data_IF_703718649929
#
_entry.id   IF_703718649929
#
_cell.length_a   1.000
_cell.length_b   1.000
_cell.length_c   1.000
_cell.angle_alpha   90.00
_cell.angle_beta   90.00
_cell.angle_gamma   90.00
#
_symmetry.space_group_name_H-M   'P 1'
#
loop_
_entity.id
_entity.type
_entity.pdbx_description
1 polymer ?
#
# COMPACT_ATOMS: atom_id res chain seq x y z
N UNK A 1 42.39 -45.48 13.86
CA UNK A 1 41.47 -44.53 14.05
C UNK A 1 42.42 -42.97 12.97
N UNK A 2 41.52 -42.38 12.14
CA UNK A 2 42.73 -41.56 11.65
C UNK A 2 43.18 -41.68 10.21
N UNK A 3 42.28 -41.88 9.26
CA UNK A 3 43.08 -41.83 7.80
C UNK A 3 42.98 -40.63 7.14
N UNK A 4 44.34 -39.89 7.22
CA UNK A 4 44.56 -38.60 6.50
C UNK A 4 43.84 -38.90 4.47
N UNK A 5 43.50 -38.09 4.42
CA UNK A 5 42.95 -37.59 3.22
C UNK A 5 43.61 -36.12 2.31
N UNK A 6 44.08 -36.45 0.77
CA UNK A 6 44.87 -35.14 0.54
C UNK A 6 43.81 -34.14 0.05
N UNK A 7 44.28 -32.90 0.18
CA UNK A 7 43.61 -31.54 -1.00
C UNK A 7 44.47 -32.21 -2.64
N UNK A 8 43.02 -32.15 -2.84
CA UNK A 8 42.75 -31.52 -4.34
C UNK A 8 42.01 -30.82 -4.99
N UNK A 9 43.25 -29.79 -5.35
CA UNK A 9 42.63 -28.61 -5.93
C UNK A 9 42.29 -28.52 -7.24
N UNK A 10 41.12 -28.19 -7.60
CA UNK A 10 41.21 -28.20 -9.14
C UNK A 10 40.97 -26.81 -9.41
N UNK A 11 41.29 -26.28 -11.04
CA UNK A 11 41.22 -25.02 -11.18
C UNK A 11 40.51 -24.26 -11.64
N UNK A 12 40.59 -22.66 -11.40
CA UNK A 12 39.60 -21.91 -11.77
C UNK A 12 39.82 -21.71 -13.35
N UNK A 13 39.02 -22.76 -14.19
CA UNK A 13 39.02 -22.00 -15.56
C UNK A 13 37.93 -20.37 -15.87
N UNK A 14 38.55 -19.31 -16.45
CA UNK A 14 38.12 -18.19 -16.68
C UNK A 14 38.07 -18.68 -18.60
N UNK A 15 36.80 -18.96 -18.66
CA UNK A 15 35.99 -18.65 -19.77
C UNK A 15 36.03 -17.01 -20.69
N UNK A 16 36.53 -16.84 -21.40
CA UNK A 16 36.95 -15.50 -22.30
C UNK A 16 35.41 -15.11 -22.65
N UNK A 17 35.07 -13.56 -22.86
CA UNK A 17 34.21 -12.53 -23.31
C UNK A 17 34.42 -13.18 -25.01
N UNK A 18 32.92 -13.45 -25.20
CA UNK A 18 33.08 -13.14 -26.98
C UNK A 18 31.95 -11.90 -27.35
N UNK A 19 32.83 -10.41 -28.15
CA UNK A 19 32.01 -9.34 -28.61
C UNK A 19 30.60 -9.87 -28.61
N UNK A 20 29.73 -8.80 -28.31
CA UNK A 20 28.82 -8.66 -29.19
C UNK A 20 28.35 -7.87 -30.29
N UNK A 21 28.03 -9.00 -31.15
CA UNK A 21 27.28 -8.38 -32.49
C UNK A 21 25.86 -8.09 -31.93
N UNK A 22 24.76 -7.17 -32.77
CA UNK A 22 23.60 -6.68 -32.79
C UNK A 22 22.83 -7.75 -33.34
N UNK A 23 21.91 -8.61 -32.80
CA UNK A 23 20.76 -8.90 -33.01
C UNK A 23 19.39 -9.09 -32.41
N UNK A 24 18.61 -8.24 -32.54
CA UNK A 24 17.38 -7.78 -31.84
C UNK A 24 16.25 -9.27 -32.03
N UNK A 25 16.71 -10.16 -30.52
CA UNK A 25 15.74 -10.82 -30.16
C UNK A 25 15.01 -10.67 -28.86
N UNK A 26 13.71 -10.79 -28.75
CA UNK A 26 12.74 -9.94 -27.52
C UNK A 26 12.87 -11.78 -26.64
N UNK A 27 13.67 -11.46 -26.34
CA UNK A 27 13.77 -12.36 -24.68
C UNK A 27 13.21 -11.70 -23.86
N UNK A 28 12.28 -11.63 -22.67
CA UNK A 28 11.86 -11.40 -21.65
C UNK A 28 12.96 -10.52 -21.29
N UNK A 29 13.08 -9.27 -21.42
CA UNK A 29 13.76 -8.63 -20.30
C UNK A 29 13.25 -8.67 -18.49
N UNK A 30 14.27 -9.13 -18.16
CA UNK A 30 14.24 -9.33 -16.74
C UNK A 30 14.31 -7.96 -16.59
N UNK A 31 12.69 -7.58 -16.00
CA UNK A 31 12.76 -6.18 -15.25
C UNK A 31 13.87 -6.55 -13.87
N UNK A 32 14.42 -5.26 -13.75
CA UNK A 32 14.89 -4.82 -12.15
C UNK A 32 14.02 -4.59 -11.07
N UNK A 33 12.72 -4.71 -11.25
CA UNK A 33 11.39 -4.95 -10.78
C UNK A 33 11.52 -6.99 -10.56
N UNK A 34 11.16 -7.20 -11.38
CA UNK A 34 11.10 -8.68 -11.45
C UNK A 34 12.68 -9.59 -10.49
N UNK A 35 13.79 -9.22 -11.01
CA UNK A 35 14.75 -9.63 -10.25
C UNK A 35 14.67 -9.33 -8.67
N UNK A 36 14.33 -8.07 -8.35
CA UNK A 36 14.22 -7.19 -7.14
C UNK A 36 13.05 -8.26 -6.11
N UNK A 37 12.38 -8.40 -6.90
CA UNK A 37 11.23 -9.21 -5.67
C UNK A 37 11.60 -10.47 -5.68
N UNK A 38 12.27 -11.30 -6.61
CA UNK A 38 13.06 -12.84 -6.70
C UNK A 38 13.67 -12.30 -5.47
N UNK A 39 14.88 -11.33 -5.35
CA UNK A 39 15.78 -11.36 -4.01
C UNK A 39 14.74 -11.20 -2.60
N UNK A 40 13.66 -10.31 -2.62
CA UNK A 40 13.17 -10.00 -1.61
C UNK A 40 12.58 -10.98 -1.19
N UNK A 41 11.81 -12.15 -2.02
CA UNK A 41 10.99 -13.29 -1.93
C UNK A 41 12.05 -14.57 -1.01
N UNK A 42 13.77 -14.78 -1.86
CA UNK A 42 14.31 -15.75 -1.74
C UNK A 42 14.96 -14.57 -0.04
N UNK A 43 14.93 -13.79 0.61
CA UNK A 43 15.14 -13.12 1.66
C UNK A 43 14.40 -13.38 2.83
N UNK A 44 12.78 -13.31 2.26
CA UNK A 44 11.84 -13.37 3.08
C UNK A 44 11.49 -14.94 3.67
N UNK A 45 11.55 -15.95 2.59
CA UNK A 45 11.69 -17.36 2.91
C UNK A 45 12.70 -17.75 4.30
N UNK A 46 13.15 -17.04 5.00
CA UNK A 46 13.80 -17.16 6.22
C UNK A 46 12.94 -16.81 7.18
N UNK A 47 12.34 -16.08 7.42
CA UNK A 47 11.42 -15.55 8.88
C UNK A 47 10.51 -14.79 8.84
N UNK A 48 9.07 -15.62 8.36
CA UNK A 48 7.58 -15.00 8.71
C UNK A 48 6.43 -15.79 9.13
N UNK A 49 6.58 -16.24 10.46
CA UNK A 49 5.65 -16.59 11.64
C UNK A 49 4.70 -15.55 11.98
N UNK A 50 4.59 -15.03 11.76
CA UNK A 50 3.28 -13.45 12.77
C UNK A 50 2.85 -12.66 11.91
N UNK A 51 2.18 -12.65 11.11
CA UNK A 51 1.24 -11.61 10.38
C UNK A 51 -0.38 -12.25 9.96
N UNK A 52 -0.75 -12.16 10.56
CA UNK A 52 -2.29 -12.77 10.38
C UNK A 52 -3.47 -12.60 10.87
N UNK A 53 -3.15 -11.62 12.00
CA UNK A 53 -4.26 -11.22 13.20
C UNK A 53 -5.01 -9.78 12.83
N UNK A 54 -4.34 -9.10 11.75
CA UNK A 54 -5.08 -7.47 12.38
C UNK A 54 -5.73 -7.15 10.54
N UNK A 55 -6.33 -8.09 9.54
CA UNK A 55 -6.88 -7.62 9.08
C UNK A 55 -8.76 -8.40 9.08
N UNK A 56 -9.51 -8.12 10.06
CA UNK A 56 -10.50 -8.45 9.97
C UNK A 56 -11.63 -7.76 10.80
N UNK A 57 -11.36 -6.54 10.68
CA UNK A 57 -12.26 -5.83 11.75
C UNK A 57 -13.06 -4.45 11.07
N UNK A 58 -12.93 -4.47 9.57
CA UNK A 58 -13.46 -2.94 8.79
C UNK A 58 -14.67 -3.77 7.91
N UNK A 59 -14.78 -5.01 8.02
CA UNK A 59 -16.23 -4.82 7.04
C UNK A 59 -17.80 -5.57 7.64
N UNK A 60 -17.85 -5.19 8.82
CA UNK A 60 -19.22 -5.39 9.43
C UNK A 60 -20.00 -4.18 9.79
N UNK A 61 -20.71 -3.51 8.87
CA UNK A 61 -21.73 -2.84 9.30
C UNK A 61 -22.73 -2.65 7.79
N UNK A 62 -23.55 -3.13 7.74
CA UNK A 62 -25.11 -3.28 7.24
C UNK A 62 -25.86 -4.40 7.51
N UNK A 63 -26.68 -3.68 7.79
CA UNK A 63 -28.25 -4.77 7.14
C UNK A 63 -28.38 -5.12 8.95
N UNK A 64 -29.25 -4.75 9.85
CA UNK A 64 -30.11 -5.39 11.11
C UNK A 64 -31.92 -5.22 9.98
N UNK A 65 -32.12 -6.68 9.39
CA UNK A 65 -33.77 -6.73 9.58
C UNK A 65 -33.92 -7.18 10.40
N UNK A 66 -35.17 -6.64 11.15
CA UNK A 66 -36.16 -7.71 12.32
C UNK A 66 -36.77 -8.70 11.91
N UNK A 67 -37.16 -9.77 12.61
CA UNK A 67 -38.24 -10.87 12.60
C UNK A 67 -39.01 -10.14 13.12
N UNK A 68 -40.70 -10.18 13.29
CA UNK A 68 -41.67 -10.35 14.21
C UNK A 68 -41.96 -11.71 14.47
N UNK A 69 -42.29 -12.07 15.57
CA UNK A 69 -43.17 -13.24 15.73
C UNK A 69 -43.81 -13.30 17.16
N UNK A 70 -45.11 -13.11 16.76
CA UNK A 70 -46.00 -12.75 18.27
C UNK A 70 -46.37 -13.76 19.29
N UNK A 71 -47.00 -13.55 20.27
CA UNK A 71 -47.09 -13.92 21.54
C UNK A 71 -47.33 -15.46 21.32
N UNK A 72 -47.11 -16.47 22.52
CA UNK A 72 -48.24 -17.18 22.93
C UNK A 72 -48.06 -17.37 24.14
N UNK A 73 -49.15 -17.54 25.31
CA UNK A 73 -49.38 -17.58 26.30
C UNK A 73 -48.89 -18.84 27.07
N UNK A 74 -48.28 -18.79 27.85
CA UNK A 74 -48.64 -19.59 29.03
C UNK A 74 -48.54 -18.80 30.60
N UNK A 75 -49.49 -19.55 31.09
CA UNK A 75 -49.90 -19.29 32.71
C UNK A 75 -49.31 -19.95 33.60
N UNK A 76 -48.62 -18.87 34.33
CA UNK A 76 -47.84 -19.39 35.83
C UNK A 76 -48.22 -18.30 36.88
N UNK A 77 -48.00 -19.02 38.06
CA UNK A 77 -48.51 -18.23 39.56
C UNK A 77 -47.17 -17.16 40.10
N UNK A 78 -48.03 -16.76 41.02
CA UNK A 78 -47.09 -15.37 41.80
C UNK A 78 -46.04 -15.64 42.15
N UNK A 79 -45.13 -16.48 41.78
CA UNK A 79 -43.78 -16.05 42.19
C UNK A 79 -42.92 -15.09 41.49
N UNK A 80 -43.26 -14.69 40.18
CA UNK A 80 -42.55 -14.23 39.19
C UNK A 80 -42.63 -11.97 39.58
N UNK A 81 -43.39 -12.12 40.54
CA UNK A 81 -43.04 -10.44 41.23
C UNK A 81 -41.41 -10.09 41.45
N UNK A 82 -41.58 -10.88 42.69
CA UNK A 82 -39.82 -11.14 43.53
C UNK A 82 -38.63 -11.06 42.41
N UNK A 83 -38.28 -12.25 41.95
CA UNK A 83 -37.09 -12.07 40.98
C UNK A 83 -37.35 -11.32 39.95
N UNK A 84 -38.34 -10.57 39.45
CA UNK A 84 -38.55 -9.71 38.70
C UNK A 84 -37.69 -8.24 39.60
N UNK A 85 -37.82 -8.23 40.86
CA UNK A 85 -37.68 -6.66 41.75
C UNK A 85 -35.96 -6.73 41.95
N UNK A 86 -35.62 -8.28 42.40
CA UNK A 86 -34.01 -8.19 42.09
C UNK A 86 -33.27 -8.31 41.35
N UNK A 87 -33.78 -8.43 39.97
CA UNK A 87 -32.74 -8.46 39.13
C UNK A 87 -33.22 -6.75 38.24
N UNK A 88 -34.26 -6.17 38.83
CA UNK A 88 -34.04 -4.64 38.37
C UNK A 88 -33.13 -4.10 39.18
N UNK A 89 -33.32 -4.28 40.67
CA UNK A 89 -32.39 -4.04 41.87
C UNK A 89 -30.94 -3.97 41.26
N UNK A 90 -30.47 -5.33 40.57
CA UNK A 90 -29.02 -5.73 39.96
C UNK A 90 -28.79 -4.51 38.96
N UNK A 91 -29.89 -4.33 38.31
CA UNK A 91 -30.10 -3.53 37.19
C UNK A 91 -29.62 -1.84 37.20
N UNK A 92 -30.35 -1.54 38.25
CA UNK A 92 -30.36 -0.08 38.92
C UNK A 92 -28.83 -0.15 39.68
N UNK A 93 -28.22 -1.13 40.41
CA UNK A 93 -27.25 -1.05 41.15
C UNK A 93 -25.69 -0.54 39.91
N UNK A 94 -26.06 -1.83 39.40
CA UNK A 94 -25.12 -1.59 37.83
C UNK A 94 -24.81 -0.39 37.46
N UNK A 95 -26.04 0.50 36.71
CA UNK A 95 -26.22 1.71 36.37
C UNK A 95 -25.80 2.53 37.37
N UNK A 96 -25.97 2.58 38.59
CA UNK A 96 -25.68 3.61 39.41
C UNK A 96 -24.03 3.29 39.91
N UNK A 97 -23.50 2.51 39.18
CA UNK A 97 -22.10 2.05 40.09
C UNK A 97 -21.44 2.18 39.00
N UNK A 98 -21.38 1.97 37.42
CA UNK A 98 -21.27 2.79 35.86
C UNK A 98 -21.06 4.22 36.05
N UNK A 99 -22.13 5.21 36.13
CA UNK A 99 -22.79 6.47 36.66
C UNK A 99 -21.48 7.39 37.28
N UNK A 100 -21.20 6.25 38.81
CA UNK A 100 -20.20 6.88 39.53
C UNK A 100 -18.61 6.70 39.16
N UNK A 101 -18.49 5.70 38.42
CA UNK A 101 -17.55 5.92 37.88
C UNK A 101 -17.28 6.46 36.50
N UNK A 102 -18.19 7.09 35.71
CA UNK A 102 -18.30 8.09 34.78
C UNK A 102 -17.87 9.54 35.60
N UNK A 103 -18.16 9.52 36.29
CA UNK A 103 -18.39 10.95 37.25
C UNK A 103 -16.62 11.39 37.60
N UNK A 104 -16.08 10.12 38.48
CA UNK A 104 -14.58 9.82 39.00
C UNK A 104 -13.61 10.69 37.47
N UNK A 105 -14.24 9.18 36.65
CA UNK A 105 -13.19 9.96 35.31
C UNK A 105 -13.47 11.54 34.92
N UNK A 106 -14.81 12.15 34.96
CA UNK A 106 -14.81 13.31 33.77
C UNK A 106 -13.83 14.29 35.94
N UNK A 107 -13.82 13.80 36.65
CA UNK A 107 -13.07 14.71 38.02
C UNK A 107 -11.75 14.81 37.50
N UNK A 108 -11.56 13.42 36.58
CA UNK A 108 -9.88 13.08 36.64
C UNK A 108 -9.76 13.83 35.25
N UNK A 109 -10.15 14.10 34.26
CA UNK A 109 -10.21 14.98 33.24
C UNK A 109 -10.00 16.23 33.37
N UNK A 110 -10.85 16.73 34.50
CA UNK A 110 -10.88 18.23 35.01
C UNK A 110 -9.87 18.52 35.46
N UNK A 111 -9.29 17.51 36.65
CA UNK A 111 -7.30 18.21 36.82
C UNK A 111 -6.50 17.88 36.42
N UNK A 112 -6.43 16.92 35.02
CA UNK A 112 -5.75 16.73 34.11
C UNK A 112 -5.67 17.82 33.23
N UNK A 113 -6.94 18.58 32.63
CA UNK A 113 -6.80 19.88 32.44
C UNK A 113 -6.51 20.90 32.84
N UNK A 114 -6.81 21.01 33.99
CA UNK A 114 -6.25 22.38 35.25
C UNK A 114 -4.37 22.21 34.87
N UNK A 115 -4.10 20.70 35.62
CA UNK A 115 -2.71 20.57 35.75
C UNK A 115 -1.47 21.22 34.41
N UNK A 116 -2.46 21.15 33.56
CA UNK A 116 -1.65 20.71 32.10
C UNK A 116 -1.73 22.40 31.15
N UNK A 117 -2.68 23.05 31.95
CA UNK A 117 -3.37 24.55 31.42
C UNK A 117 -2.73 25.89 32.48
N UNK A 118 -2.55 25.51 33.83
CA UNK A 118 -1.68 26.10 34.93
C UNK A 118 -0.40 26.59 34.20
N UNK A 119 -0.12 28.35 34.31
CA UNK A 119 1.09 28.86 33.64
C UNK A 119 2.52 28.66 34.56
N UNK A 120 2.33 28.69 35.76
CA UNK A 120 3.18 28.09 37.07
C UNK A 120 3.42 26.86 37.29
N UNK A 121 3.09 26.22 36.30
CA UNK A 121 3.41 24.21 36.76
C UNK A 121 4.39 23.95 36.39
N UNK A 122 5.07 23.08 36.89
CA UNK A 122 6.61 22.60 37.14
C UNK A 122 6.62 21.97 35.68
N UNK A 123 7.85 21.81 34.93
CA UNK A 123 7.49 21.48 33.48
C UNK A 123 6.77 19.75 33.53
N UNK A 124 7.93 19.14 35.00
CA UNK A 124 7.48 17.97 34.99
C UNK A 124 5.74 17.50 35.25
N UNK A 125 5.53 18.51 35.75
CA UNK A 125 3.39 18.17 35.78
C UNK A 125 3.12 18.28 34.49
N UNK A 126 3.39 19.35 33.84
CA UNK A 126 2.79 19.15 32.27
C UNK A 126 2.99 18.05 31.57
N UNK A 127 4.24 17.60 31.26
CA UNK A 127 4.37 16.37 30.75
C UNK A 127 3.78 15.15 31.61
N UNK A 128 3.45 15.21 32.69
CA UNK A 128 2.70 13.67 33.48
C UNK A 128 1.01 13.90 32.97
N UNK A 129 0.58 15.49 33.36
CA UNK A 129 -0.58 15.43 32.50
C UNK A 129 -0.89 15.24 30.85
N UNK A 130 -0.09 15.61 30.18
CA UNK A 130 -0.15 15.26 28.91
C UNK A 130 -0.02 13.71 28.92
N UNK A 131 0.33 13.23 29.50
CA UNK A 131 0.58 11.38 29.81
C UNK A 131 -0.22 10.93 29.64
N UNK A 132 -1.25 11.51 31.00
CA UNK A 132 -2.68 11.10 31.20
C UNK A 132 -3.39 11.14 30.21
N UNK A 133 -3.56 12.50 29.87
CA UNK A 133 -4.08 12.92 28.41
C UNK A 133 -4.01 11.20 27.38
N UNK A 134 -2.93 11.63 27.11
CA UNK A 134 -2.86 10.16 25.93
C UNK A 134 -3.50 9.00 26.93
N UNK A 135 -3.17 8.31 28.00
CA UNK A 135 -3.40 7.29 28.19
C UNK A 135 -4.85 6.77 28.52
N UNK A 136 -5.83 8.19 28.92
CA UNK A 136 -7.15 8.60 29.13
C UNK A 136 -8.22 8.29 27.70
N UNK A 137 -7.23 8.90 26.42
CA UNK A 137 -7.68 8.94 25.13
C UNK A 137 -7.83 7.91 24.41
N UNK A 138 -6.68 6.47 24.97
CA UNK A 138 -6.02 5.44 24.34
C UNK A 138 -7.05 4.88 23.73
N UNK A 139 -7.74 4.10 24.36
CA UNK A 139 -9.15 3.11 24.58
C UNK A 139 -10.85 3.63 24.63
N UNK A 140 -10.84 5.07 24.63
CA UNK A 140 -12.00 5.68 25.04
C UNK A 140 -12.62 7.02 24.15
N UNK A 141 -13.63 6.87 23.58
CA UNK A 141 -13.46 7.27 21.97
C UNK A 141 -14.54 8.88 23.14
N UNK A 142 -15.44 8.76 23.92
CA UNK A 142 -16.17 9.80 25.06
C UNK A 142 -15.12 10.53 25.89
N UNK A 143 -13.79 10.34 25.89
CA UNK A 143 -13.11 10.81 26.58
C UNK A 143 -12.15 11.56 25.69
N UNK A 144 -12.11 10.64 24.60
CA UNK A 144 -11.42 12.13 23.60
C UNK A 144 -12.23 13.55 23.11
N UNK A 145 -13.66 13.25 22.95
CA UNK A 145 -14.34 14.19 22.98
C UNK A 145 -14.39 14.57 24.27
N UNK A 146 -14.24 14.90 25.37
CA UNK A 146 -14.70 15.22 26.75
C UNK A 146 -13.80 16.08 26.73
N UNK A 147 -12.39 15.62 26.98
CA UNK A 147 -10.93 16.09 26.93
C UNK A 147 -11.00 17.56 25.61
N UNK A 148 -11.20 17.28 24.66
CA UNK A 148 -11.26 18.26 23.65
C UNK A 148 -11.89 19.13 24.42
N UNK A 149 -13.27 19.19 24.27
CA UNK A 149 -14.26 19.58 25.07
C UNK A 149 -13.99 20.90 26.24
N UNK A 150 -12.87 20.23 27.03
CA UNK A 150 -12.58 20.96 28.15
C UNK A 150 -11.48 21.24 27.73
N UNK A 151 -10.46 21.78 26.51
CA UNK A 151 -9.76 22.61 26.20
C UNK A 151 -8.65 21.97 25.90
N UNK A 152 -7.66 20.80 26.16
CA UNK A 152 -6.92 20.31 26.26
C UNK A 152 -6.18 20.27 24.97
N UNK A 153 -6.94 20.88 23.71
CA UNK A 153 -5.69 20.75 22.61
C UNK A 153 -4.36 22.29 22.50
N UNK A 154 -5.17 23.19 22.90
CA UNK A 154 -4.23 24.29 22.41
C UNK A 154 -2.97 24.47 23.36
N UNK A 155 -3.06 23.86 24.80
CA UNK A 155 -1.88 23.62 25.31
C UNK A 155 -1.31 22.12 25.31
N UNK A 156 -1.86 21.28 24.64
CA UNK A 156 -0.79 20.24 24.19
C UNK A 156 -0.09 20.72 22.96
N UNK A 157 -0.43 21.54 21.80
CA UNK A 157 0.71 21.93 20.94
C UNK A 157 1.43 23.22 21.04
N UNK A 158 0.57 23.93 22.49
CA UNK A 158 1.95 25.06 22.65
C UNK A 158 3.27 23.65 23.51
N UNK A 159 3.16 22.92 23.73
CA UNK A 159 4.31 22.36 24.36
C UNK A 159 5.07 21.89 22.98
N UNK A 160 4.47 21.28 21.92
CA UNK A 160 5.40 21.20 20.64
C UNK A 160 6.97 21.83 20.47
N UNK A 161 6.75 23.38 20.87
CA UNK A 161 7.66 24.86 20.45
C UNK A 161 7.98 25.66 21.62
N UNK A 162 7.57 24.74 22.69
CA UNK A 162 8.20 25.99 23.75
C UNK A 162 9.05 26.36 23.87
N UNK A 163 9.50 27.50 24.74
CA UNK A 163 10.87 28.21 25.36
C UNK A 163 11.79 27.09 25.61
N UNK A 164 11.35 25.92 26.54
CA UNK A 164 11.96 25.06 27.32
C UNK A 164 11.92 24.19 27.48
N UNK A 165 11.44 23.01 26.33
CA UNK A 165 10.52 21.80 26.36
C UNK A 165 11.79 20.69 26.35
N UNK A 166 11.61 19.77 27.20
CA UNK A 166 12.42 18.59 26.82
C UNK A 166 11.39 17.29 25.79
N UNK A 167 12.66 17.05 25.06
CA UNK A 167 12.14 16.03 24.09
C UNK A 167 11.23 14.83 24.66
N UNK A 168 10.93 15.12 26.36
CA UNK A 168 9.88 14.24 26.73
C UNK A 168 8.70 14.73 26.66
N UNK A 169 8.66 16.12 26.67
CA UNK A 169 7.44 17.06 26.68
C UNK A 169 6.76 17.04 25.30
N UNK A 170 7.74 16.89 24.38
CA UNK A 170 7.11 17.10 22.97
C UNK A 170 6.53 15.69 22.80
N UNK A 171 6.71 14.84 23.02
CA UNK A 171 6.68 13.39 22.49
C UNK A 171 5.39 12.87 23.46
N UNK A 172 5.14 13.54 24.26
CA UNK A 172 4.20 13.36 25.37
C UNK A 172 3.06 13.89 24.94
N UNK A 173 3.11 15.40 24.46
CA UNK A 173 2.37 16.14 23.81
C UNK A 173 1.81 15.19 22.25
N UNK A 174 2.79 15.02 21.36
CA UNK A 174 2.61 14.21 20.01
C UNK A 174 1.80 13.29 20.43
N UNK A 175 1.98 12.54 21.02
CA UNK A 175 0.83 11.37 21.32
C UNK A 175 -0.50 11.60 21.88
N UNK A 176 -0.04 12.52 22.80
CA UNK A 176 -1.66 12.80 23.38
C UNK A 176 -2.84 13.29 22.60
N UNK A 177 -1.74 13.98 21.39
CA UNK A 177 -2.61 14.74 20.23
C UNK A 177 -3.11 13.28 19.04
N UNK A 178 -2.23 12.33 19.05
CA UNK A 178 -2.22 11.60 18.03
C UNK A 178 -3.20 10.89 18.80
N UNK A 179 -3.70 10.64 20.14
CA UNK A 179 -4.86 9.91 20.20
C UNK A 179 -5.74 10.06 20.57
N UNK A 180 -5.57 11.62 20.82
CA UNK A 180 -7.22 12.63 20.38
C UNK A 180 -7.70 12.70 19.36
N UNK A 181 -6.69 12.36 18.45
CA UNK A 181 -7.76 12.58 16.83
C UNK A 181 -8.35 10.89 16.19
N UNK A 182 -8.18 9.59 17.24
CA UNK A 182 -8.07 8.62 16.45
C UNK A 182 -9.75 8.44 16.59
N UNK A 183 -10.39 7.78 15.39
CA UNK A 183 -11.63 7.96 15.06
C UNK A 183 -12.49 9.24 14.86
N UNK A 184 -11.72 10.52 15.64
CA UNK A 184 -12.68 11.58 15.47
C UNK A 184 -12.21 12.76 15.04
N UNK A 185 -13.17 13.54 13.84
CA UNK A 185 -12.92 14.09 13.07
C UNK A 185 -13.02 15.44 13.45
N UNK A 186 -13.38 15.68 14.68
CA UNK A 186 -13.91 17.40 15.01
C UNK A 186 -12.32 17.51 15.74
N UNK A 187 -11.78 16.77 16.60
CA UNK A 187 -10.63 16.60 17.46
C UNK A 187 -9.48 16.64 16.05
N UNK A 188 -9.48 15.78 15.15
CA UNK A 188 -8.67 16.35 13.90
C UNK A 188 -8.48 17.51 13.36
N UNK A 189 -10.23 18.19 13.26
CA UNK A 189 -9.70 19.39 12.42
C UNK A 189 -9.70 20.57 13.72
N UNK A 190 -9.77 20.32 15.13
CA UNK A 190 -9.42 20.84 15.85
C UNK A 190 -7.66 21.11 16.40
N UNK A 191 -7.04 19.84 16.27
CA UNK A 191 -5.18 20.08 16.44
C UNK A 191 -4.87 20.55 15.16
N UNK A 192 -5.42 20.72 13.83
CA UNK A 192 -5.19 21.42 12.75
C UNK A 192 -5.10 23.10 12.63
N UNK A 193 -6.55 23.66 13.14
CA UNK A 193 -6.88 25.13 13.47
C UNK A 193 -5.93 25.49 14.90
N UNK A 194 -5.46 24.83 15.63
CA UNK A 194 -4.70 25.59 16.68
C UNK A 194 -3.02 25.23 16.22
N UNK A 195 -3.02 25.06 14.78
CA UNK A 195 -1.60 25.17 14.26
C UNK A 195 -0.73 24.51 14.73
N UNK A 196 -0.98 22.82 14.96
CA UNK A 196 0.03 21.65 15.48
C UNK A 196 0.96 21.28 13.85
N UNK A 197 0.66 21.56 12.66
CA UNK A 197 1.39 21.27 11.89
C UNK A 197 2.46 22.28 11.38
N UNK A 198 2.13 23.23 11.62
CA UNK A 198 3.15 24.41 11.76
C UNK A 198 4.44 24.42 12.57
N UNK A 199 3.81 23.99 13.98
CA UNK A 199 4.63 23.68 15.08
C UNK A 199 5.93 22.22 15.20
N UNK A 200 5.07 21.19 14.37
CA UNK A 200 5.74 19.96 14.14
C UNK A 200 6.76 20.31 12.95
N UNK A 201 6.69 21.04 11.96
CA UNK A 201 7.58 21.07 10.86
C UNK A 201 8.42 22.10 11.42
N UNK A 202 8.57 23.18 12.28
CA UNK A 202 9.53 24.27 13.00
C UNK A 202 9.80 22.84 14.11
N UNK A 203 10.04 22.14 14.38
CA UNK A 203 10.32 21.16 15.83
C UNK A 203 11.45 20.14 14.91
N UNK A 204 11.01 19.67 13.48
CA UNK A 204 11.87 18.82 12.93
C UNK A 204 13.34 20.01 12.25
N UNK A 205 12.84 21.30 11.70
CA UNK A 205 13.68 22.04 11.34
C UNK A 205 14.64 22.94 12.44
N UNK A 206 14.43 22.84 13.67
CA UNK A 206 15.21 23.47 14.83
C UNK A 206 16.07 22.30 15.37
N UNK A 207 15.78 20.84 14.87
CA UNK A 207 16.52 19.39 15.82
C UNK A 207 17.55 19.33 14.51
N UNK A 208 18.63 19.41 14.39
CA UNK A 208 19.88 18.74 13.69
C UNK A 208 21.02 17.86 14.16
N UNK A 209 21.01 16.53 14.50
CA UNK A 209 19.92 15.66 13.58
C UNK A 209 18.82 15.81 14.58
N UNK A 210 17.70 15.49 13.48
CA UNK A 210 15.86 15.77 14.21
C UNK A 210 16.45 13.95 14.98
N UNK A 211 15.76 14.33 16.48
CA UNK A 211 15.64 13.33 17.22
C UNK A 211 14.65 12.05 16.32
N UNK A 212 14.77 11.20 16.36
CA UNK A 212 14.16 9.56 15.71
C UNK A 212 12.76 9.65 16.36
N UNK A 213 12.94 9.40 17.75
CA UNK A 213 10.88 9.56 18.57
C UNK A 213 10.57 10.31 18.08
N UNK A 214 10.73 11.78 17.79
CA UNK A 214 10.06 12.58 17.82
C UNK A 214 9.37 12.56 16.72
N UNK A 215 10.37 12.41 15.48
CA UNK A 215 9.91 12.47 13.87
C UNK A 215 9.23 11.20 13.79
N UNK A 216 9.13 10.30 14.49
CA UNK A 216 8.18 8.93 14.66
C UNK A 216 6.76 9.84 14.87
N UNK A 217 6.96 9.75 15.86
CA UNK A 217 5.48 10.82 16.93
C UNK A 217 4.91 11.59 15.42
N UNK A 218 5.53 13.01 14.70
CA UNK A 218 5.12 13.60 14.04
C UNK A 218 4.61 12.77 12.79
N UNK A 219 5.51 12.04 12.58
CA UNK A 219 4.93 11.07 11.09
C UNK A 219 3.58 10.37 11.20
N UNK A 220 3.18 9.60 12.99
CA UNK A 220 1.94 9.24 13.34
C UNK A 220 1.17 10.08 13.13
N UNK A 221 1.03 11.26 13.92
CA UNK A 221 0.51 12.81 14.07
C UNK A 221 -0.05 12.80 12.47
N UNK A 222 0.88 12.96 11.65
CA UNK A 222 0.72 13.19 9.93
C UNK A 222 -0.57 12.25 8.91
N UNK A 223 0.17 10.71 9.49
CA UNK A 223 -1.05 9.97 9.21
C UNK A 223 -2.43 9.98 10.02
N UNK A 224 -2.69 10.33 11.37
CA UNK A 224 -3.94 10.35 11.86
C UNK A 224 -4.61 12.07 11.22
N UNK A 225 -3.94 12.81 11.36
CA UNK A 225 -4.45 14.20 11.04
C UNK A 225 -4.99 13.97 9.12
N UNK A 226 -4.01 13.48 8.70
CA UNK A 226 -4.13 13.49 7.25
C UNK A 226 -5.61 12.51 6.63
N UNK A 227 -5.69 11.47 7.70
CA UNK A 227 -7.22 10.74 7.44
C UNK A 227 -8.74 11.70 7.21
N UNK A 228 -8.46 12.91 7.94
CA UNK A 228 -9.14 13.82 7.59
C UNK A 228 -9.41 14.55 5.78
N UNK A 229 -10.68 14.66 5.48
CA UNK A 229 -10.43 15.47 4.30
C UNK A 229 -10.20 16.42 4.16
N UNK A 230 -10.95 17.20 5.29
CA UNK A 230 -10.46 19.04 5.06
C UNK A 230 -9.17 19.20 5.53
N UNK A 231 -8.32 18.28 5.85
CA UNK A 231 -6.69 18.55 6.70
C UNK A 231 -6.54 18.47 5.64
N UNK A 232 -6.54 17.67 4.46
CA UNK A 232 -5.44 17.32 3.32
C UNK A 232 -4.85 18.60 2.51
N UNK A 233 -5.14 19.32 2.31
CA UNK A 233 -4.90 20.64 1.65
C UNK A 233 -3.89 21.88 2.44
N UNK A 234 -4.07 21.64 3.95
CA UNK A 234 -3.79 22.39 5.38
C UNK A 234 -2.43 21.41 4.76
N UNK A 235 -2.38 20.20 5.37
CA UNK A 235 -0.45 19.60 5.61
C UNK A 235 -0.16 19.09 4.62
N UNK A 236 -0.71 19.29 3.02
CA UNK A 236 -0.11 19.12 1.85
C UNK A 236 0.30 20.37 1.34
N UNK A 237 0.18 21.74 1.61
CA UNK A 237 1.04 22.96 1.22
C UNK A 237 1.64 22.94 2.37
N UNK A 238 2.19 22.80 3.68
CA UNK A 238 2.91 23.33 4.65
C UNK A 238 4.61 23.08 4.84
N UNK A 239 4.43 21.90 3.63
CA UNK A 239 6.25 21.30 3.84
C UNK A 239 6.14 19.40 4.25
N UNK A 240 4.91 19.80 5.23
CA UNK A 240 5.38 18.21 5.28
C UNK A 240 5.31 16.82 4.31
N UNK A 241 5.07 16.97 3.11
CA UNK A 241 5.19 15.89 2.43
C UNK A 241 6.58 15.78 1.69
N UNK A 242 7.35 16.92 1.78
CA UNK A 242 9.22 16.81 1.88
C UNK A 242 9.32 15.98 2.94
N UNK A 243 9.29 16.50 4.44
CA UNK A 243 9.33 15.77 5.41
C UNK A 243 9.13 14.29 5.40
N UNK A 244 7.53 13.99 4.81
CA UNK A 244 7.34 12.19 4.99
C UNK A 244 7.91 11.70 3.59
N UNK A 245 8.77 12.00 2.73
CA UNK A 245 9.06 11.84 1.37
C UNK A 245 10.84 11.61 2.39
N UNK A 246 11.11 12.46 2.73
CA UNK A 246 12.93 12.30 3.09
C UNK A 246 12.88 11.14 4.67
N UNK A 247 11.85 11.10 5.18
CA UNK A 247 11.82 9.95 6.64
C UNK A 247 11.68 8.86 5.53
N UNK A 248 10.53 8.31 4.51
CA UNK A 248 10.34 7.43 3.89
C UNK A 248 11.46 6.69 3.51
N UNK A 249 12.74 7.92 2.68
CA UNK A 249 13.81 7.33 1.96
C UNK A 249 15.11 7.27 3.20
N UNK A 250 15.23 7.50 4.25
CA UNK A 250 16.10 7.92 5.54
C UNK A 250 16.32 6.22 6.17
N UNK A 251 15.03 5.75 6.10
CA UNK A 251 15.14 4.29 6.86
C UNK A 251 15.42 2.99 6.12
N UNK A 252 16.49 2.82 5.68
CA UNK A 252 16.61 1.84 5.07
C UNK A 252 18.13 1.09 6.04
N UNK A 253 18.73 2.13 6.32
CA UNK A 253 20.26 1.67 7.28
C UNK A 253 19.84 1.18 9.17
N UNK A 254 18.73 1.68 9.87
CA UNK A 254 18.81 1.64 10.84
C UNK A 254 17.63 2.10 12.02
N UNK A 255 16.41 2.05 11.34
CA UNK A 255 15.22 2.49 11.91
C UNK A 255 14.04 1.48 11.80
N UNK A 256 13.03 1.55 12.96
CA UNK A 256 11.69 0.88 12.97
C UNK A 256 10.65 1.20 11.54
N UNK A 257 10.54 -0.19 11.34
CA UNK A 257 9.45 -0.40 9.90
C UNK A 257 8.59 0.54 10.00
N UNK A 258 7.75 0.49 11.22
CA UNK A 258 6.53 1.47 11.21
C UNK A 258 6.30 2.47 10.95
N UNK A 259 7.82 3.56 11.25
CA UNK A 259 7.42 4.78 10.91
C UNK A 259 7.65 4.81 9.04
N UNK A 260 8.27 4.16 8.36
CA UNK A 260 8.47 4.01 7.19
C UNK A 260 7.40 3.93 6.29
N UNK A 261 6.64 2.84 7.05
CA UNK A 261 4.58 2.38 6.72
C UNK A 261 4.26 3.39 6.97
N UNK A 262 3.96 4.52 8.17
CA UNK A 262 2.93 5.53 8.20
C UNK A 262 3.08 6.48 7.76
N UNK A 263 4.31 6.69 7.04
CA UNK A 263 5.34 8.06 6.41
C UNK A 263 4.32 7.34 5.00
N UNK A 264 4.10 6.40 4.94
CA UNK A 264 3.69 6.03 3.17
C UNK A 264 1.86 6.24 3.06
N UNK A 265 1.40 5.75 4.66
CA UNK A 265 0.29 5.91 4.51
C UNK A 265 -0.18 7.14 4.57
N UNK A 266 0.31 8.50 5.31
CA UNK A 266 -0.06 9.56 5.32
C UNK A 266 0.44 10.15 4.07
N UNK A 267 1.36 10.00 2.78
CA UNK A 267 1.40 10.10 1.97
C UNK A 267 0.66 9.47 0.86
N UNK A 268 0.18 8.42 1.19
CA UNK A 268 -1.44 7.88 0.27
C UNK A 268 -2.25 8.94 0.79
N UNK A 269 -2.92 9.19 2.16
CA UNK A 269 -3.89 10.25 2.48
C UNK A 269 -3.56 11.05 1.60
N UNK A 270 -2.75 11.75 1.77
CA UNK A 270 -2.73 13.44 1.16
C UNK A 270 -2.39 13.80 -0.03
N UNK A 271 -2.30 12.46 -0.88
CA UNK A 271 -2.25 11.93 -2.73
C UNK A 271 -3.55 12.17 -2.82
N UNK A 272 -4.74 11.37 -1.75
CA UNK A 272 -6.11 11.73 -2.55
C UNK A 272 -6.17 13.23 -3.07
N UNK A 273 -6.20 14.12 -2.23
CA UNK A 273 -5.87 15.76 -2.96
C UNK A 273 -5.86 15.81 -3.73
N UNK A 274 -6.14 16.07 -5.18
CA UNK A 274 -5.36 16.68 -6.59
C UNK A 274 -4.11 17.46 -6.35
N UNK A 275 -4.32 18.93 -5.90
CA UNK A 275 -3.78 20.13 -5.50
C UNK A 275 -2.27 19.30 -4.80
N UNK A 276 -2.93 18.51 -3.89
CA UNK A 276 -1.89 18.26 -3.21
C UNK A 276 -0.58 17.42 -3.85
N UNK A 277 -1.09 16.85 -4.98
CA UNK A 277 0.04 16.26 -6.11
C UNK A 277 1.28 16.78 -7.01
N UNK A 278 1.11 18.39 -6.58
CA UNK A 278 2.32 19.76 -7.33
C UNK A 278 3.01 19.54 -6.56
N UNK A 279 2.79 19.44 -4.72
CA UNK A 279 3.84 19.43 -4.13
C UNK A 279 4.44 18.21 -3.63
N UNK A 280 3.57 16.84 -3.89
CA UNK A 280 4.47 15.59 -3.96
C UNK A 280 5.41 15.63 -5.25
N UNK A 281 4.83 16.10 -6.57
CA UNK A 281 6.11 16.02 -7.78
C UNK A 281 7.14 17.07 -7.76
N UNK A 282 7.31 17.77 -6.63
CA UNK A 282 8.52 18.91 -6.37
C UNK A 282 9.55 17.80 -5.38
N UNK A 283 9.20 16.79 -4.94
CA UNK A 283 9.88 15.78 -4.36
C UNK A 283 10.50 14.69 -4.89
N UNK A 284 11.56 14.04 -4.99
CA UNK A 284 11.64 12.53 -5.60
C UNK A 284 11.20 11.09 -5.25
N UNK A 285 9.77 11.42 -4.88
CA UNK A 285 8.33 10.52 -4.70
C UNK A 285 8.38 9.40 -5.57
N UNK A 286 8.17 10.11 -6.86
CA UNK A 286 7.71 8.81 -7.82
C UNK A 286 8.96 8.28 -8.48
N UNK A 287 9.97 9.09 -8.49
CA UNK A 287 11.14 8.01 -9.16
C UNK A 287 11.28 6.47 -7.99
N UNK A 288 10.91 7.16 -6.84
CA UNK A 288 11.75 6.65 -5.24
C UNK A 288 10.56 5.00 -5.28
N UNK A 289 9.02 5.51 -5.16
CA UNK A 289 8.06 4.44 -5.61
C UNK A 289 7.91 3.85 -6.69
N UNK A 290 8.82 3.80 -8.30
CA UNK A 290 9.24 2.82 -9.38
C UNK A 290 9.67 2.30 -8.73
N UNK A 291 11.49 2.11 -7.94
CA UNK A 291 11.86 1.91 -7.64
C UNK A 291 11.95 1.15 -6.87
N UNK A 292 11.07 1.13 -6.31
CA UNK A 292 10.49 0.10 -4.60
C UNK A 292 9.46 -0.38 -4.91
N UNK A 293 8.94 -0.68 -6.32
CA UNK A 293 8.02 -1.58 -6.87
C UNK A 293 8.52 -2.85 -7.09
N UNK A 294 8.18 -4.25 -6.29
CA UNK A 294 8.65 -5.09 -6.24
C UNK A 294 8.80 -5.81 -4.86
N UNK A 295 8.93 -4.88 -3.68
CA UNK A 295 8.30 -5.10 -2.16
C UNK A 295 7.18 -5.71 -1.96
N UNK A 296 6.95 -6.37 -1.65
CA UNK A 296 5.30 -7.04 -1.60
C UNK A 296 4.92 -6.55 -0.62
N UNK A 297 5.74 -5.89 0.80
CA UNK A 297 4.65 -5.84 1.21
C UNK A 297 4.21 -4.18 1.62
N UNK A 298 4.52 -3.35 0.33
CA UNK A 298 4.27 -1.71 0.18
C UNK A 298 3.88 -1.52 -0.77
N UNK A 299 4.15 -2.56 -1.98
CA UNK A 299 3.74 -2.25 -3.28
C UNK A 299 2.05 -2.18 -3.66
N UNK A 300 1.46 -2.75 -3.06
CA UNK A 300 -0.43 -2.11 -3.09
C UNK A 300 -0.24 -0.77 -2.64
N UNK A 301 0.28 -0.45 -2.06
CA UNK A 301 0.11 1.24 -1.29
C UNK A 301 0.90 1.87 -2.10
N UNK A 302 1.85 2.07 -2.58
CA UNK A 302 2.56 2.37 -3.34
C UNK A 302 1.84 2.58 -4.84
N UNK A 303 1.55 1.44 -5.46
CA UNK A 303 0.52 1.82 -6.69
C UNK A 303 -0.75 2.80 -6.17
N UNK A 304 -0.97 2.51 -5.18
CA UNK A 304 -2.21 3.10 -4.77
C UNK A 304 -2.00 4.90 -4.87
N UNK A 305 -1.02 5.23 -4.52
CA UNK A 305 -0.07 6.45 -4.21
C UNK A 305 -0.02 6.93 -6.00
N UNK A 306 0.40 6.10 -6.53
CA UNK A 306 0.58 6.18 -7.84
C UNK A 306 -0.38 6.42 -8.98
N UNK A 307 -1.40 5.58 -8.87
CA UNK A 307 -3.01 5.48 -9.12
C UNK A 307 -3.61 7.43 -9.02
N UNK A 308 -3.43 7.68 -7.82
CA UNK A 308 -3.76 9.34 -7.61
C UNK A 308 -2.72 10.20 -8.35
N UNK A 309 -1.61 9.80 -7.94
CA UNK A 309 -0.63 10.84 -8.92
C UNK A 309 -1.06 10.75 -10.47
N UNK A 310 -1.31 9.68 -11.36
CA UNK A 310 -1.96 9.79 -12.48
C UNK A 310 -2.95 10.43 -12.92
N UNK A 311 -4.06 10.45 -11.59
CA UNK A 311 -5.09 11.37 -11.88
C UNK A 311 -4.86 12.87 -12.70
N UNK A 312 -4.27 13.59 -12.31
CA UNK A 312 -3.76 14.79 -12.74
C UNK A 312 -2.70 14.45 -14.13
N UNK A 313 -2.72 15.85 -14.82
CA UNK A 313 -2.10 15.41 -16.13
C UNK A 313 -0.25 15.81 -15.66
N UNK A 314 0.22 16.34 -14.86
CA UNK A 314 1.55 16.84 -14.32
C UNK A 314 2.09 15.54 -13.51
N UNK A 315 1.08 14.80 -13.28
CA UNK A 315 1.27 13.42 -12.47
C UNK A 315 1.41 12.85 -13.53
N UNK A 316 0.62 12.47 -14.66
CA UNK A 316 0.53 11.55 -15.50
C UNK A 316 2.34 11.77 -16.39
N UNK A 317 2.81 12.64 -16.73
CA UNK A 317 3.72 13.03 -17.45
C UNK A 317 5.39 12.60 -16.61
N UNK A 318 5.40 13.31 -15.14
CA UNK A 318 6.36 12.74 -13.97
C UNK A 318 6.45 10.93 -14.28
N UNK A 319 5.29 10.19 -13.68
CA UNK A 319 5.57 8.50 -13.60
C UNK A 319 5.72 8.58 -15.38
N UNK A 320 5.33 8.77 -16.77
CA UNK A 320 5.97 8.27 -17.63
C UNK A 320 7.15 8.84 -18.17
N UNK A 321 7.89 10.21 -17.33
CA UNK A 321 9.38 10.52 -17.71
C UNK A 321 10.42 9.43 -16.22
N UNK A 322 9.63 8.37 -15.69
CA UNK A 322 10.51 7.62 -14.58
C UNK A 322 11.04 6.88 -15.47
N UNK A 323 12.14 6.87 -15.31
CA UNK A 323 13.17 5.39 -15.41
C UNK A 323 12.02 3.95 -15.65
N UNK A 324 11.97 3.26 -16.91
CA UNK A 324 11.83 2.16 -16.56
C UNK A 324 10.15 2.24 -16.35
N UNK A 325 9.30 3.13 -16.23
CA UNK A 325 8.03 2.90 -15.38
C UNK A 325 7.65 1.81 -16.25
N UNK A 326 6.94 1.98 -17.76
CA UNK A 326 6.15 1.17 -18.48
C UNK A 326 6.52 -0.31 -18.31
N UNK A 327 7.92 -0.80 -18.63
CA UNK A 327 8.55 -2.19 -18.32
C UNK A 327 7.97 -2.44 -17.01
N UNK A 328 8.36 -1.38 -15.86
CA UNK A 328 8.01 -2.09 -14.47
C UNK A 328 6.47 -2.49 -14.21
N UNK A 329 6.02 -1.42 -14.54
CA UNK A 329 3.75 -1.67 -14.54
C UNK A 329 3.79 -2.58 -15.21
N UNK A 330 3.97 -3.00 -16.47
CA UNK A 330 3.95 -4.33 -17.39
C UNK A 330 4.35 -5.65 -16.94
N UNK A 331 5.63 -5.86 -15.72
CA UNK A 331 5.60 -6.58 -14.96
C UNK A 331 4.94 -6.74 -13.63
N UNK A 332 4.23 -6.11 -13.39
CA UNK A 332 3.26 -5.56 -12.36
C UNK A 332 1.82 -6.31 -12.80
N UNK A 333 1.51 -6.36 -13.77
CA UNK A 333 0.37 -7.17 -14.69
C UNK A 333 0.78 -8.36 -14.36
N UNK A 334 1.64 -9.05 -14.80
CA UNK A 334 2.04 -10.70 -14.24
C UNK A 334 2.31 -11.38 -13.15
N UNK A 335 2.04 -10.21 -12.02
CA UNK A 335 1.97 -10.41 -10.65
C UNK A 335 1.15 -11.69 -10.24
N UNK A 336 0.94 -12.53 -10.71
CA UNK A 336 -0.06 -13.65 -10.57
C UNK A 336 -1.01 -14.05 -8.82
N UNK A 337 0.04 -14.03 -7.86
CA UNK A 337 -0.40 -13.93 -7.04
C UNK A 337 -0.59 -12.76 -6.08
N UNK A 338 -1.05 -11.62 -6.35
CA UNK A 338 -1.57 -10.16 -6.46
C UNK A 338 -2.24 -9.43 -7.13
N UNK A 339 -3.69 -9.92 -7.16
CA UNK A 339 -4.84 -9.30 -7.43
C UNK A 339 -4.71 -7.96 -7.66
N UNK A 340 -4.89 -7.37 -6.35
CA UNK A 340 -5.07 -6.16 -5.81
C UNK A 340 -3.77 -4.99 -6.72
N UNK A 341 -2.43 -5.88 -6.82
CA UNK A 341 -1.57 -5.01 -7.77
C UNK A 341 -2.01 -5.03 -9.25
N UNK A 342 -2.22 -6.00 -9.75
CA UNK A 342 -2.49 -6.12 -10.82
C UNK A 342 -3.90 -5.26 -11.60
N UNK A 343 -4.98 -4.61 -10.09
CA UNK A 343 -6.11 -3.93 -10.47
C UNK A 343 -5.42 -2.73 -10.54
N UNK A 344 -4.21 -2.11 -9.71
CA UNK A 344 -4.11 -0.76 -9.49
C UNK A 344 -2.99 -0.35 -10.77
N UNK A 345 -2.47 -1.75 -11.44
CA UNK A 345 -1.30 -1.17 -12.69
C UNK A 345 -2.36 -1.25 -13.06
N UNK A 346 -3.52 -2.05 -13.84
CA UNK A 346 -3.76 -2.25 -15.12
C UNK A 346 -4.80 -0.56 -15.28
N UNK A 347 -5.03 0.05 -13.90
CA UNK A 347 -5.58 0.94 -14.27
C UNK A 347 -4.85 2.43 -13.86
N UNK A 348 -3.78 2.41 -13.44
CA UNK A 348 -2.37 3.15 -13.80
C UNK A 348 -2.63 3.49 -15.23
N UNK A 349 -1.51 2.28 -15.90
CA UNK A 349 -1.67 2.15 -17.37
C UNK A 349 -3.01 2.54 -18.42
N UNK A 350 -3.60 2.20 -18.25
CA UNK A 350 -5.57 2.65 -18.66
C UNK A 350 -5.65 4.39 -18.61
N UNK A 351 -5.04 4.96 -17.37
CA UNK A 351 -5.15 6.64 -16.98
C UNK A 351 -4.12 6.94 -18.22
N UNK A 352 -2.92 6.57 -18.29
CA UNK A 352 -1.87 6.79 -18.90
C UNK A 352 -2.31 6.70 -20.52
N UNK A 353 -2.66 5.63 -20.82
CA UNK A 353 -3.21 5.38 -22.32
C UNK A 353 -4.38 5.72 -23.33
N UNK A 354 -5.20 6.66 -22.39
CA UNK A 354 -5.74 7.42 -22.54
C UNK A 354 -5.66 8.83 -23.14
N UNK A 355 -4.21 9.38 -22.78
CA UNK A 355 -4.22 10.95 -22.52
C UNK A 355 -2.90 10.91 -23.89
N UNK A 356 -2.03 9.86 -23.37
CA UNK A 356 -0.76 9.96 -24.21
C UNK A 356 -0.21 9.49 -25.28
N UNK A 357 0.03 9.84 -26.26
CA UNK A 357 0.06 8.92 -27.29
C UNK A 357 1.71 8.00 -27.47
N UNK A 358 2.62 8.93 -27.10
CA UNK A 358 3.72 8.80 -26.44
C UNK A 358 3.86 7.43 -25.54
N UNK A 359 3.34 7.64 -24.39
CA UNK A 359 2.68 6.22 -23.51
C UNK A 359 2.56 5.16 -24.02
N UNK A 360 1.32 5.28 -25.06
CA UNK A 360 0.62 4.58 -25.97
C UNK A 360 1.78 3.53 -26.84
N UNK A 361 2.94 4.61 -27.22
CA UNK A 361 3.96 3.50 -27.70
C UNK A 361 4.92 2.89 -27.05
N UNK A 362 5.46 3.60 -25.71
CA UNK A 362 6.27 2.84 -24.43
C UNK A 362 5.86 1.66 -23.95
N UNK A 363 4.10 1.91 -23.81
CA UNK A 363 3.83 0.41 -23.30
C UNK A 363 4.05 -0.64 -24.40
N UNK A 364 3.68 -0.51 -25.74
CA UNK A 364 3.68 -1.19 -26.68
C UNK A 364 5.29 -1.96 -26.83
N UNK A 365 6.29 -0.90 -26.78
CA UNK A 365 7.51 -1.16 -26.71
C UNK A 365 8.04 -2.17 -25.55
N UNK A 366 7.24 -2.23 -24.04
CA UNK A 366 7.35 -2.74 -22.97
C UNK A 366 6.62 -4.05 -22.80
N UNK A 367 5.81 -4.66 -24.00
CA UNK A 367 5.48 -5.98 -24.24
C UNK A 367 4.30 -6.00 -23.50
N UNK A 368 3.44 -4.41 -23.54
CA UNK A 368 2.60 -4.94 -22.72
C UNK A 368 1.02 -6.07 -22.94
N UNK A 369 1.07 -5.71 -24.61
CA UNK A 369 0.07 -6.23 -25.50
C UNK A 369 -0.11 -7.83 -24.90
N UNK A 370 0.94 -8.64 -25.17
CA UNK A 370 0.67 -10.04 -24.11
C UNK A 370 0.34 -10.21 -23.01
N UNK A 371 0.61 -9.43 -21.74
CA UNK A 371 -0.47 -9.09 -20.51
C UNK A 371 -1.59 -8.91 -20.11
N UNK A 372 -1.66 -8.01 -21.20
CA UNK A 372 -3.35 -7.83 -21.62
C UNK A 372 -3.89 -8.64 -21.85
N UNK A 373 -3.29 -9.96 -23.32
CA UNK A 373 -4.30 -10.51 -23.64
C UNK A 373 -4.79 -11.78 -22.30
N UNK A 374 -3.88 -12.02 -21.38
CA UNK A 374 -3.59 -12.80 -20.56
C UNK A 374 -4.62 -12.29 -19.93
N UNK A 375 -4.43 -11.01 -19.45
CA UNK A 375 -5.47 -10.70 -18.36
C UNK A 375 -6.78 -10.42 -18.27
N UNK A 376 -6.97 -10.09 -20.26
CA UNK A 376 -8.80 -10.43 -20.47
C UNK A 376 -9.31 -12.02 -20.69
N UNK A 377 -8.12 -13.34 -20.26
CA UNK A 377 -8.71 -14.13 -20.06
C UNK A 377 -9.38 -14.59 -18.94
N UNK A 378 -7.85 -14.35 -17.83
CA UNK A 378 -8.03 -14.46 -16.60
C UNK A 378 -7.59 -13.41 -15.19
N UNK A 379 -7.66 -12.68 -16.02
CA UNK A 379 -8.27 -11.45 -14.16
C UNK A 379 -9.58 -11.34 -14.26
N UNK A 380 -9.38 -10.45 -13.16
CA UNK A 380 -11.01 -9.72 -12.19
C UNK A 380 -11.79 -9.52 -13.59
N UNK A 381 -13.20 -9.71 -13.34
CA UNK A 381 -14.20 -8.89 -13.90
C UNK A 381 -13.49 -7.39 -14.12
N UNK A 382 -13.35 -6.98 -13.36
CA UNK A 382 -12.65 -5.26 -13.58
C UNK A 382 -11.93 -5.18 -14.26
N UNK A 383 -10.70 -5.87 -13.63
CA UNK A 383 -9.45 -6.02 -14.77
C UNK A 383 -9.28 -6.30 -16.24
N UNK A 384 -10.25 -7.10 -16.63
CA UNK A 384 -10.69 -7.74 -18.12
C UNK A 384 -11.54 -6.94 -18.73
N UNK A 385 -12.26 -6.00 -18.08
CA UNK A 385 -13.00 -4.59 -18.73
C UNK A 385 -11.71 -4.05 -18.96
N UNK A 386 -11.00 -2.98 -18.37
CA UNK A 386 -9.38 -2.22 -18.50
C UNK A 386 -8.83 -3.05 -19.14
N UNK A 387 -8.65 -3.84 -18.99
CA UNK A 387 -7.59 -4.48 -20.20
C UNK A 387 -7.97 -4.56 -21.62
N UNK A 388 -9.52 -5.11 -21.89
CA UNK A 388 -9.92 -4.63 -23.09
C UNK A 388 -10.02 -3.49 -23.78
N UNK A 389 -10.19 -2.27 -23.06
CA UNK A 389 -10.46 -1.19 -23.19
C UNK A 389 -8.92 -0.30 -23.65
N UNK A 390 -7.43 -0.73 -22.55
CA UNK A 390 -6.40 -0.33 -23.25
C UNK A 390 -5.99 -1.13 -24.82
N UNK A 391 -6.83 -2.62 -24.62
CA UNK A 391 -6.12 -2.82 -25.60
C UNK A 391 -6.72 -2.35 -27.21
N UNK A 392 -7.87 -1.84 -26.96
CA UNK A 392 -8.97 -1.03 -27.82
C UNK A 392 -7.81 0.39 -27.97
N UNK A 393 -7.82 1.01 -27.32
CA UNK A 393 -6.92 2.04 -26.70
C UNK A 393 -5.34 2.07 -28.01
N UNK A 394 -4.87 0.95 -27.56
CA UNK A 394 -3.57 0.55 -28.57
C UNK A 394 -3.42 0.31 -30.04
N UNK A 395 -4.45 -0.49 -30.98
CA UNK A 395 -4.65 -0.43 -32.02
C UNK A 395 -4.95 0.92 -32.49
N UNK A 396 -5.85 2.03 -31.73
CA UNK A 396 -5.30 3.31 -32.78
C UNK A 396 -3.81 3.75 -33.08
N UNK A 397 -3.38 3.37 -32.48
CA UNK A 397 -1.92 3.25 -32.96
C UNK A 397 -1.26 3.17 -34.29
N UNK A 398 -1.57 1.66 -34.26
CA UNK A 398 -1.24 1.10 -35.50
C UNK A 398 -1.93 1.04 -37.11
N UNK A 399 -2.97 1.43 -36.30
CA UNK A 399 -4.10 2.13 -37.92
C UNK A 399 -3.63 3.51 -38.20
N UNK A 400 -2.83 4.30 -37.46
CA UNK A 400 -1.69 5.80 -37.79
C UNK A 400 -0.41 5.32 -38.07
N UNK A 401 0.12 4.38 -38.36
CA UNK A 401 1.38 3.67 -39.22
C UNK A 401 0.35 2.71 -40.69
N UNK A 402 -0.71 2.75 -40.83
CA UNK A 402 -0.64 2.01 -41.80
C UNK A 402 -1.18 2.73 -42.95
N UNK A 403 -1.19 4.31 -42.71
CA UNK A 403 -1.53 4.91 -43.77
C UNK A 403 0.05 6.02 -44.66
N UNK A 404 1.06 5.60 -43.87
CA UNK A 404 2.73 5.85 -44.63
C UNK A 404 3.07 5.13 -44.98
N UNK A 405 3.09 3.85 -45.84
CA UNK A 405 3.89 2.73 -46.14
C UNK A 405 3.62 2.64 -47.55
N UNK A 406 4.81 2.95 -48.42
CA UNK A 406 4.17 2.26 -49.76
C UNK A 406 5.03 0.84 -50.14
N UNK A 407 4.08 -0.26 -50.42
CA UNK A 407 4.18 -1.57 -50.80
C UNK A 407 4.76 -1.84 -51.74
N UNK A 408 6.70 -2.18 -51.53
CA UNK A 408 7.83 -2.89 -52.15
C UNK A 408 8.00 -4.15 -51.58
N UNK A 409 8.74 -5.24 -51.61
CA UNK A 409 8.48 -6.01 -52.76
C UNK A 409 8.96 -7.10 -52.78
N UNK A 410 8.80 -8.23 -52.64
CA UNK A 410 8.98 -9.87 -52.75
C UNK A 410 9.99 -9.85 -53.75
N UNK A 411 11.32 -10.56 -52.96
CA UNK A 411 12.38 -11.06 -53.94
C UNK A 411 12.98 -12.34 -53.09
N UNK A 412 12.41 -13.31 -53.64
CA UNK A 412 13.64 -14.55 -52.48
C UNK A 412 15.01 -14.94 -53.47
N UNK A 413 15.91 -14.99 -53.00
CA UNK A 413 16.80 -15.92 -53.27
C UNK A 413 17.99 -16.51 -51.99
N UNK A 414 18.28 -17.72 -52.68
CA UNK A 414 18.53 -18.86 -52.02
C UNK A 414 19.72 -18.90 -52.26
N UNK A 415 20.81 -18.94 -51.05
CA UNK A 415 22.43 -19.89 -50.76
C UNK A 415 22.78 -19.45 -49.75
N UNK A 416 23.02 -21.27 -49.12
CA UNK A 416 24.18 -21.08 -48.59
C UNK A 416 23.85 -22.54 -47.33
N UNK A 417 23.88 -23.77 -47.77
CA UNK A 417 23.76 -24.85 -47.09
C UNK A 417 25.69 -25.09 -46.42
N UNK A 418 25.51 -25.18 -45.21
CA UNK A 418 26.57 -24.90 -44.11
C UNK A 418 26.32 -24.33 -43.11
N UNK A 419 25.20 -23.61 -42.25
CA UNK A 419 24.90 -23.18 -40.99
C UNK A 419 23.69 -23.24 -40.29
N UNK A 420 23.23 -24.34 -41.06
CA UNK A 420 21.86 -25.08 -40.50
C UNK A 420 21.72 -25.53 -39.20
N UNK A 421 22.21 -26.48 -39.15
CA UNK A 421 22.25 -27.27 -38.30
C UNK A 421 22.28 -27.18 -36.86
N UNK A 422 23.22 -25.76 -36.15
CA UNK A 422 23.60 -24.73 -34.93
C UNK A 422 22.32 -24.41 -34.94
N UNK A 423 21.76 -23.95 -36.00
CA UNK A 423 20.62 -22.40 -35.71
C UNK A 423 19.07 -23.49 -35.24
N UNK A 424 19.22 -24.31 -35.98
CA UNK A 424 17.75 -25.33 -36.16
C UNK A 424 17.87 -26.42 -34.89
N UNK A 425 18.62 -26.50 -34.45
CA UNK A 425 18.70 -27.32 -32.99
C UNK A 425 18.59 -26.30 -32.05
N UNK A 426 19.13 -25.05 -32.04
CA UNK A 426 18.77 -23.77 -31.22
C UNK A 426 17.18 -23.21 -31.71
N UNK A 427 16.86 -23.11 -32.85
CA UNK A 427 15.71 -23.17 -32.98
C UNK A 427 14.41 -23.84 -32.21
N UNK A 428 14.93 -24.94 -32.56
CA UNK A 428 13.89 -26.34 -31.55
C UNK A 428 13.94 -26.29 -30.19
N UNK A 429 15.28 -25.75 -29.75
CA UNK A 429 15.06 -25.95 -28.16
C UNK A 429 13.72 -24.53 -27.77
N UNK A 430 14.69 -23.34 -28.61
CA UNK A 430 13.34 -22.10 -28.17
C UNK A 430 12.28 -22.39 -28.30
N UNK A 431 11.78 -23.01 -29.13
CA UNK A 431 10.21 -23.85 -29.59
C UNK A 431 9.59 -24.64 -28.44
N UNK A 432 10.30 -25.64 -28.00
CA UNK A 432 10.41 -26.07 -27.02
C UNK A 432 10.21 -25.41 -25.62
N UNK A 433 11.24 -24.35 -25.14
CA UNK A 433 11.38 -23.57 -24.40
C UNK A 433 10.00 -23.25 -24.57
N UNK A 434 9.38 -22.63 -25.07
CA UNK A 434 8.11 -21.48 -25.79
C UNK A 434 6.90 -22.45 -25.18
N UNK A 435 6.66 -23.98 -25.96
CA UNK A 435 5.45 -25.05 -26.01
C UNK A 435 5.57 -25.05 -24.04
N UNK A 436 6.88 -25.39 -23.53
CA UNK A 436 6.33 -25.24 -22.08
C UNK A 436 5.81 -24.21 -21.42
N UNK A 437 6.35 -23.17 -21.61
CA UNK A 437 6.07 -22.00 -21.40
C UNK A 437 4.78 -21.59 -21.46
N UNK A 438 3.77 -22.30 -22.49
CA UNK A 438 3.01 -22.06 -23.01
C UNK A 438 1.62 -22.82 -22.22
N UNK A 439 2.29 -24.15 -22.05
CA UNK A 439 1.72 -25.35 -21.31
C UNK A 439 1.49 -24.98 -20.00
N UNK A 440 2.69 -23.83 -19.18
CA UNK A 440 3.08 -23.92 -17.91
C UNK A 440 1.57 -22.89 -17.69
N UNK A 441 1.69 -21.55 -18.64
CA UNK A 441 0.98 -20.55 -18.64
C UNK A 441 -0.97 -21.16 -18.69
N UNK A 442 -1.39 -21.99 -19.87
CA UNK A 442 -2.43 -22.81 -19.82
C UNK A 442 -3.20 -23.57 -18.42
N UNK A 443 -1.64 -24.26 -17.87
CA UNK A 443 -2.18 -25.10 -16.79
C UNK A 443 -2.46 -23.70 -15.21
N UNK A 444 -1.50 -22.63 -15.36
CA UNK A 444 -2.17 -21.84 -14.53
C UNK A 444 -3.20 -20.99 -14.49
N UNK A 445 -3.55 -20.81 -15.56
CA UNK A 445 -4.78 -20.06 -16.31
C UNK A 445 -5.95 -21.43 -16.06
N UNK A 446 -5.52 -22.61 -16.16
CA UNK A 446 -7.11 -23.06 -15.85
C UNK A 446 -7.16 -23.86 -14.58
N UNK A 447 -5.82 -23.78 -13.19
CA UNK A 447 -6.39 -23.49 -12.21
C UNK A 447 -7.12 -22.00 -11.72
N UNK A 448 -6.81 -21.33 -12.14
CA UNK A 448 -7.54 -19.76 -11.30
C UNK A 448 -8.90 -19.85 -12.13
N UNK A 449 -9.54 -20.83 -13.41
CA UNK A 449 -10.46 -20.74 -13.54
C UNK A 449 -11.61 -21.67 -13.28
N UNK A 450 -11.17 -23.00 -12.49
CA UNK A 450 -11.46 -23.78 -11.17
C UNK A 450 -11.64 -23.33 -10.14
N UNK A 451 -10.69 -22.45 -9.55
CA UNK A 451 -10.68 -21.80 -8.08
C UNK A 451 -11.88 -20.82 -8.19
N UNK A 452 -12.16 -19.78 -9.49
CA UNK A 452 -12.89 -19.10 -9.13
C UNK A 452 -14.52 -19.59 -9.62
N UNK A 453 -14.61 -20.52 -10.28
CA UNK A 453 -15.59 -21.21 -10.52
C UNK A 453 -16.23 -22.41 -9.35
N UNK A 454 -15.38 -21.81 -8.74
CA UNK A 454 -15.93 -23.15 -7.12
C UNK A 454 -15.69 -24.64 -7.56
N UNK A 455 -14.98 -25.19 -8.62
CA UNK A 455 -14.98 -26.46 -9.19
C UNK A 455 -14.26 -26.96 -8.49
N UNK A 456 -14.37 -28.07 -8.47
CA UNK A 456 -13.22 -29.42 -7.43
C UNK A 456 -11.93 -29.48 -8.27
N UNK A 457 -10.81 -29.45 -7.23
CA UNK A 457 -9.28 -29.22 -7.83
C UNK A 457 -8.98 -30.48 -9.02
N UNK A 458 -9.46 -31.04 -8.74
CA UNK A 458 -9.61 -32.60 -9.58
C UNK A 458 -9.45 -32.13 -11.20
N UNK A 459 -10.34 -31.58 -11.39
CA UNK A 459 -10.63 -30.66 -12.82
C UNK A 459 -9.29 -30.45 -14.01
N UNK A 460 -8.82 -29.93 -12.98
CA UNK A 460 -7.51 -29.41 -13.73
C UNK A 460 -6.66 -30.77 -14.82
N UNK A 461 -6.66 -32.18 -13.59
CA UNK A 461 -6.28 -33.09 -13.97
C UNK A 461 -7.23 -33.91 -15.12
N UNK A 462 -8.28 -34.10 -15.26
CA UNK A 462 -8.66 -34.36 -16.15
C UNK A 462 -8.94 -33.40 -17.73
N UNK A 463 -8.37 -31.69 -17.70
CA UNK A 463 -8.53 -31.47 -18.80
C UNK A 463 -6.88 -31.90 -19.49
N UNK A 464 -5.85 -32.31 -18.94
CA UNK A 464 -4.62 -33.14 -19.73
C UNK A 464 -5.36 -33.45 -21.21
N UNK A 465 -6.70 -34.51 -20.80
CA UNK A 465 -6.78 -35.19 -22.27
C UNK A 465 -7.54 -34.58 -23.22
N UNK A 466 -7.91 -33.14 -22.76
CA UNK A 466 -8.33 -32.33 -23.94
C UNK A 466 -7.91 -31.41 -24.84
N UNK A 467 -6.70 -30.94 -24.41
CA UNK A 467 -5.42 -30.55 -24.83
C UNK A 467 -4.90 -31.54 -26.39
N UNK A 468 -4.98 -32.99 -26.41
CA UNK A 468 -4.50 -33.88 -27.20
C UNK A 468 -5.46 -33.54 -28.53
N UNK A 469 -6.37 -32.85 -28.53
CA UNK A 469 -7.60 -33.19 -29.60
C UNK A 469 -7.52 -31.84 -30.32
N UNK A 470 -6.71 -30.75 -29.76
CA UNK A 470 -6.89 -29.67 -30.64
C UNK A 470 -5.28 -29.07 -31.50
N UNK A 471 -5.01 -30.07 -31.77
CA UNK A 471 -3.64 -30.20 -32.67
C UNK A 471 -4.36 -30.68 -34.35
N UNK A 472 -4.28 -29.33 -35.05
CA UNK A 472 -4.36 -29.57 -36.45
C UNK A 472 -3.76 -29.08 -37.21
#
# INVERSE_FOLDING_TARGET
>A
MAKCHRNNVDPLILHHIPSASSSSTSVNSFSRSTFRRMILDAISCGGSSRYRRELREDEAKTHFTKPTSGPKAETFGGDDLVMKSEKLGDLLNLTGAENTKKEETLEIMKRVVKDLQAEETDGEKKVAAASEVRLLAKDDTEARVTLAMLGVIPPLVSMIDDDSPTEHAQIASLYALLNLGIGNDMNKEAIVKAGAVHKMLKLIESSTPPNQAISEAIVANFLGLSALDSNKPIIGSSGAIIFLVKTLKSFEETSSSQAREDALRALYNLSIHNQNISFILQTDLVPFLMNTLGDMGVSERILSILTNVVSVAEGRKAVGEAVEAFPILVDVLNWNDSEKCQEKAVYILMLMAHKGYGDRRAMIEAGIESSLLELTLVGSPLVQRRASRILESLRAVDKGKQVSAPLYGITSSSSSLSRERNHEIRMTDERRAVKQLVQQSLQSNMKRIVKRANLPQDFVTTSQYFTKSLTF
#
